data_IF_606180119850
#
_entry.id   IF_606180119850
#
_cell.length_a   1.000
_cell.length_b   1.000
_cell.length_c   1.000
_cell.angle_alpha   90.00
_cell.angle_beta   90.00
_cell.angle_gamma   90.00
#
_symmetry.space_group_name_H-M   'P 1'
#
loop_
_entity.id
_entity.type
_entity.pdbx_description
1 polymer ?
#
# COMPACT_ATOMS: atom_id res chain seq x y z
N UNK A 1 21.92 -2.29 22.10
CA UNK A 1 21.73 -1.18 22.62
C UNK A 1 20.78 -0.69 21.71
N UNK A 2 19.82 -0.54 21.24
CA UNK A 2 19.18 0.32 19.93
C UNK A 2 19.83 1.66 19.88
N UNK A 3 20.04 2.23 18.73
CA UNK A 3 19.99 3.45 18.74
C UNK A 3 19.19 4.32 18.81
N UNK A 4 19.06 5.66 18.99
CA UNK A 4 17.70 6.40 19.39
C UNK A 4 17.04 6.73 18.31
N UNK A 5 17.68 6.87 17.33
CA UNK A 5 16.79 6.91 15.96
C UNK A 5 15.43 5.68 15.89
N UNK A 6 16.49 4.32 16.16
CA UNK A 6 15.48 3.42 15.69
C UNK A 6 14.61 3.05 16.96
N UNK A 7 14.46 3.22 18.04
CA UNK A 7 13.63 3.96 19.22
C UNK A 7 12.66 4.46 18.88
N UNK A 8 12.85 5.90 18.06
CA UNK A 8 11.73 6.77 17.53
C UNK A 8 11.09 5.99 16.50
N UNK A 9 11.80 5.15 15.90
CA UNK A 9 10.97 4.60 14.81
C UNK A 9 10.01 3.42 15.08
N UNK A 10 10.19 2.97 16.49
CA UNK A 10 9.52 2.01 16.64
C UNK A 10 8.62 2.40 17.36
N UNK A 11 8.86 3.41 18.52
CA UNK A 11 7.91 4.28 19.04
C UNK A 11 6.37 4.83 18.58
N UNK A 12 7.00 5.61 17.32
CA UNK A 12 5.94 6.21 16.40
C UNK A 12 5.49 5.68 15.39
N UNK A 13 6.00 4.25 15.13
CA UNK A 13 5.30 3.32 13.85
C UNK A 13 5.73 3.88 12.86
N UNK A 14 6.95 4.78 12.59
CA UNK A 14 7.58 5.35 11.22
C UNK A 14 8.11 4.44 10.23
N UNK A 15 7.27 4.33 9.07
CA UNK A 15 7.62 2.76 8.51
C UNK A 15 8.96 3.24 7.66
N UNK A 16 9.93 2.80 7.46
CA UNK A 16 10.93 2.37 6.24
C UNK A 16 10.32 1.90 5.47
N UNK A 17 10.42 2.09 4.52
CA UNK A 17 10.39 1.23 3.20
C UNK A 17 11.51 0.84 2.00
N UNK A 18 11.53 -0.45 1.82
CA UNK A 18 12.39 -0.26 1.10
C UNK A 18 12.18 -0.76 -0.28
N UNK A 19 12.80 0.71 -0.75
CA UNK A 19 12.14 0.41 -2.40
C UNK A 19 12.49 -0.63 -3.26
N UNK A 20 13.06 -1.69 -2.97
CA UNK A 20 13.46 -2.87 -3.68
C UNK A 20 12.26 -3.93 -3.87
N UNK A 21 11.15 -3.67 -2.88
CA UNK A 21 9.86 -4.05 -2.49
C UNK A 21 8.84 -3.62 -3.48
N UNK A 22 8.22 -4.56 -4.53
CA UNK A 22 6.86 -3.81 -5.55
C UNK A 22 5.61 -4.11 -4.89
N UNK A 23 4.87 -3.34 -5.66
CA UNK A 23 3.75 -3.13 -5.15
C UNK A 23 2.60 -4.00 -6.28
N UNK A 24 1.64 -4.81 -6.25
CA UNK A 24 1.26 -5.94 -6.99
C UNK A 24 -0.69 -5.62 -6.67
N UNK A 25 -1.05 -5.14 -7.98
CA UNK A 25 -2.59 -5.88 -7.35
C UNK A 25 -3.04 -7.08 -7.99
N UNK A 26 -4.08 -7.29 -6.97
CA UNK A 26 -5.05 -8.78 -7.67
C UNK A 26 -6.07 -8.53 -7.56
N UNK A 27 -6.74 -8.96 -8.97
CA UNK A 27 -7.69 -8.90 -8.80
C UNK A 27 -8.94 -9.64 -7.76
N UNK A 28 -9.67 -9.35 -7.71
CA UNK A 28 -11.40 -10.26 -7.08
C UNK A 28 -11.99 -11.05 -7.17
N UNK A 29 -12.47 -10.99 -9.21
CA UNK A 29 -13.38 -11.59 -9.54
C UNK A 29 -13.95 -10.58 -9.33
N UNK A 30 -14.16 -9.44 -9.43
CA UNK A 30 -15.21 -8.06 -9.51
C UNK A 30 -15.22 -7.78 -7.73
N UNK A 31 -15.06 -8.16 -7.26
CA UNK A 31 -15.26 -8.42 -5.86
C UNK A 31 -15.55 -9.59 -5.18
N UNK A 32 -15.79 -10.46 -5.70
CA UNK A 32 -16.48 -12.04 -5.27
C UNK A 32 -15.48 -12.54 -4.21
N UNK A 33 -14.47 -12.77 -4.37
CA UNK A 33 -13.01 -13.24 -3.30
C UNK A 33 -12.97 -11.97 -2.41
N UNK A 34 -13.21 -10.55 -2.27
CA UNK A 34 -12.37 -9.70 -1.59
C UNK A 34 -12.62 -10.03 -0.03
N UNK A 35 -14.15 -10.16 0.56
CA UNK A 35 -14.35 -10.72 1.86
C UNK A 35 -13.58 -12.17 2.42
N UNK A 36 -13.62 -13.03 1.62
CA UNK A 36 -12.52 -14.68 1.43
C UNK A 36 -11.33 -14.08 1.95
N UNK A 37 -10.54 -13.92 0.99
CA UNK A 37 -9.17 -13.22 1.00
C UNK A 37 -8.85 -12.17 2.28
N UNK A 38 -9.59 -11.25 2.48
CA UNK A 38 -9.54 -10.52 3.48
C UNK A 38 -9.71 -11.38 5.15
N UNK A 39 -10.85 -11.79 5.48
CA UNK A 39 -11.13 -12.68 6.50
C UNK A 39 -10.11 -13.79 6.61
N UNK A 40 -9.30 -13.94 5.71
CA UNK A 40 -8.77 -15.58 6.15
C UNK A 40 -7.10 -15.28 5.77
N UNK A 41 -6.81 -13.96 5.55
CA UNK A 41 -5.57 -13.36 5.40
C UNK A 41 -4.61 -13.79 4.21
N UNK A 42 -5.35 -14.20 2.94
CA UNK A 42 -4.61 -14.89 1.86
C UNK A 42 -5.38 -14.30 0.59
N UNK A 43 -4.38 -14.19 -0.78
CA UNK A 43 -5.04 -14.25 -2.02
C UNK A 43 -4.68 -15.54 -2.82
N UNK A 44 -5.56 -15.71 -3.88
CA UNK A 44 -5.16 -16.47 -4.69
C UNK A 44 -5.58 -16.28 -6.26
N UNK A 45 -5.07 -17.55 -7.06
CA UNK A 45 -4.90 -16.82 -8.43
C UNK A 45 -5.82 -18.61 -9.13
N UNK A 46 -6.58 -17.86 -10.09
CA UNK A 46 -7.14 -19.28 -10.82
C UNK A 46 -6.39 -19.92 -11.84
N UNK A 47 -7.07 -20.68 -12.87
CA UNK A 47 -6.26 -21.89 -13.91
C UNK A 47 -5.72 -22.77 -12.70
N UNK A 48 -6.60 -23.61 -11.93
CA UNK A 48 -5.94 -24.48 -11.40
C UNK A 48 -5.47 -25.58 -11.62
N UNK A 49 -5.92 -26.11 -13.26
CA UNK A 49 -5.35 -27.26 -14.13
C UNK A 49 -4.07 -26.69 -14.31
N UNK A 50 -3.13 -25.73 -13.91
CA UNK A 50 -1.77 -25.67 -14.24
C UNK A 50 -1.12 -25.87 -12.77
N UNK A 51 -0.56 -27.44 -13.29
CA UNK A 51 0.26 -27.63 -11.86
C UNK A 51 1.68 -26.49 -11.59
N UNK A 52 2.18 -26.73 -10.39
CA UNK A 52 3.16 -25.86 -10.01
C UNK A 52 4.97 -26.59 -10.53
N UNK A 53 4.49 -27.84 -10.96
CA UNK A 53 5.61 -28.75 -11.40
C UNK A 53 5.42 -28.36 -12.82
N UNK A 54 4.42 -28.06 -13.42
CA UNK A 54 4.75 -27.61 -15.28
C UNK A 54 5.15 -26.25 -14.76
N UNK A 55 5.24 -25.30 -14.18
CA UNK A 55 5.64 -24.18 -14.13
C UNK A 55 7.37 -23.76 -13.75
N UNK A 56 7.51 -25.16 -12.84
CA UNK A 56 8.97 -24.86 -12.44
C UNK A 56 10.02 -25.91 -13.28
N UNK A 57 9.31 -26.56 -14.22
CA UNK A 57 10.18 -27.62 -15.16
C UNK A 57 10.91 -26.87 -16.24
N UNK A 58 12.13 -27.04 -15.67
CA UNK A 58 13.25 -26.06 -16.49
C UNK A 58 13.68 -26.78 -18.20
N UNK A 59 13.14 -28.20 -18.20
CA UNK A 59 13.54 -29.11 -19.44
C UNK A 59 12.85 -28.92 -20.50
N UNK A 60 11.62 -28.21 -20.22
CA UNK A 60 10.15 -27.33 -21.13
C UNK A 60 10.24 -26.09 -21.32
N UNK A 61 10.49 -25.58 -22.78
CA UNK A 61 10.72 -24.46 -23.28
C UNK A 61 8.94 -24.02 -23.01
N UNK A 62 8.83 -22.62 -22.71
CA UNK A 62 7.66 -21.83 -22.87
C UNK A 62 6.93 -21.72 -23.75
N UNK A 63 7.39 -22.73 -24.89
CA UNK A 63 6.60 -22.73 -26.09
C UNK A 63 5.47 -24.30 -25.68
N UNK A 64 6.02 -25.25 -25.04
CA UNK A 64 5.56 -26.23 -24.98
C UNK A 64 4.40 -25.98 -24.05
N UNK A 65 5.05 -25.13 -22.79
CA UNK A 65 4.50 -24.99 -21.46
C UNK A 65 2.77 -24.17 -21.65
N UNK A 66 2.93 -23.63 -23.04
CA UNK A 66 1.80 -22.85 -23.55
C UNK A 66 1.22 -23.93 -24.28
N UNK A 67 1.27 -24.37 -24.80
CA UNK A 67 0.80 -25.43 -25.78
C UNK A 67 0.19 -26.79 -24.57
N UNK A 68 0.96 -27.20 -23.82
CA UNK A 68 0.29 -27.85 -22.17
C UNK A 68 -0.83 -27.18 -22.12
N UNK A 69 -0.61 -25.93 -21.60
CA UNK A 69 -2.06 -24.81 -21.03
C UNK A 69 -3.24 -24.67 -21.93
N UNK A 70 -2.97 -24.86 -23.34
CA UNK A 70 -4.04 -24.89 -24.63
C UNK A 70 -4.74 -26.22 -24.31
N UNK A 71 -4.08 -27.08 -24.07
CA UNK A 71 -5.10 -28.42 -23.62
C UNK A 71 -5.83 -28.13 -22.45
N UNK A 72 -5.14 -27.68 -21.59
CA UNK A 72 -5.66 -27.60 -20.16
C UNK A 72 -7.06 -26.69 -20.01
N UNK A 73 -7.08 -25.56 -21.03
CA UNK A 73 -8.15 -24.97 -21.19
C UNK A 73 -8.39 -24.50 -22.74
N UNK A 74 -9.05 -25.15 -23.58
CA UNK A 74 -9.17 -24.93 -24.65
C UNK A 74 -9.40 -23.24 -25.22
N UNK A 75 -10.94 -23.32 -24.48
CA UNK A 75 -11.27 -22.03 -24.89
C UNK A 75 -10.66 -20.92 -24.84
N UNK A 76 -9.71 -20.83 -23.70
CA UNK A 76 -8.44 -19.87 -23.61
C UNK A 76 -7.82 -19.17 -24.83
N UNK A 77 -8.23 -18.66 -25.35
CA UNK A 77 -7.09 -17.80 -26.60
C UNK A 77 -5.61 -17.43 -26.56
N UNK A 78 -5.72 -16.89 -24.69
CA UNK A 78 -4.11 -16.82 -24.66
C UNK A 78 -3.42 -17.30 -23.65
N UNK A 79 -3.10 -18.46 -23.73
CA UNK A 79 -2.09 -19.53 -22.78
C UNK A 79 -0.79 -18.72 -22.44
N UNK A 80 -0.59 -17.98 -23.16
CA UNK A 80 0.82 -16.97 -22.63
C UNK A 80 0.50 -16.14 -21.42
N UNK A 81 -0.65 -15.59 -21.50
CA UNK A 81 -1.12 -14.73 -20.41
C UNK A 81 -1.19 -15.57 -19.06
N UNK A 82 -1.72 -16.67 -19.49
CA UNK A 82 -1.97 -17.75 -18.13
C UNK A 82 -0.43 -18.23 -17.40
N UNK A 83 0.82 -18.98 -18.52
CA UNK A 83 1.62 -18.85 -17.82
C UNK A 83 2.99 -17.34 -17.45
N UNK A 84 2.35 -16.17 -17.98
CA UNK A 84 2.78 -15.15 -17.57
C UNK A 84 2.08 -14.85 -15.96
N UNK A 85 0.97 -14.94 -16.01
CA UNK A 85 0.34 -14.52 -15.09
C UNK A 85 0.83 -15.65 -13.29
N UNK A 86 0.76 -16.71 -13.65
CA UNK A 86 1.11 -17.79 -12.87
C UNK A 86 2.82 -17.80 -12.50
N UNK A 87 3.95 -17.36 -13.46
CA UNK A 87 5.40 -17.08 -13.30
C UNK A 87 5.38 -16.05 -12.90
N UNK A 88 4.23 -14.93 -12.51
CA UNK A 88 4.29 -13.60 -12.01
C UNK A 88 3.93 -13.93 -10.60
N UNK A 89 3.42 -14.99 -10.27
CA UNK A 89 2.38 -14.98 -8.88
C UNK A 89 3.69 -15.78 -8.21
N UNK A 90 3.68 -17.17 -8.95
CA UNK A 90 5.12 -17.56 -8.29
C UNK A 90 6.36 -17.00 -7.87
N UNK A 91 6.74 -16.08 -9.01
CA UNK A 91 8.66 -16.26 -9.18
C UNK A 91 8.83 -14.87 -9.15
N UNK A 92 7.75 -13.97 -9.85
CA UNK A 92 8.17 -12.50 -9.63
C UNK A 92 7.96 -11.47 -8.17
N UNK A 93 6.68 -11.79 -7.61
CA UNK A 93 5.74 -11.93 -6.58
C UNK A 93 7.28 -12.53 -5.48
N UNK A 94 7.24 -11.96 -4.60
CA UNK A 94 8.57 -12.11 -3.55
C UNK A 94 7.56 -11.56 -1.85
N UNK A 95 8.06 -12.56 -1.07
CA UNK A 95 7.82 -12.29 0.09
C UNK A 95 8.13 -10.65 0.85
N UNK A 96 7.21 -9.66 1.80
CA UNK A 96 7.35 -8.62 1.61
C UNK A 96 7.50 -7.84 0.74
N UNK A 97 7.04 -8.22 -0.44
CA UNK A 97 6.20 -7.01 -1.54
C UNK A 97 4.55 -6.76 -1.49
N UNK A 98 4.40 -5.60 -1.69
CA UNK A 98 2.53 -5.52 -0.96
C UNK A 98 1.80 -5.66 -2.09
N UNK A 99 0.72 -5.93 -1.57
CA UNK A 99 -0.26 -6.58 -2.85
C UNK A 99 -1.64 -5.36 -2.05
N UNK A 100 -2.55 -5.49 -3.39
CA UNK A 100 -3.42 -4.68 -3.12
C UNK A 100 -4.72 -5.87 -3.83
N UNK A 101 -5.94 -5.39 -3.35
CA UNK A 101 -6.84 -6.61 -3.78
C UNK A 101 -8.06 -5.08 -3.73
N UNK A 102 -9.08 -4.98 -4.60
CA UNK A 102 -10.21 -4.07 -4.51
C UNK A 102 -11.02 -5.10 -4.24
N UNK A 103 -12.14 -4.09 -3.56
CA UNK A 103 -13.55 -4.73 -3.38
C UNK A 103 -14.90 -4.74 -4.33
N UNK A 104 -15.58 -4.75 -4.47
CA UNK A 104 -17.01 -5.01 -5.07
C UNK A 104 -16.54 -3.49 -5.72
N UNK A 105 -16.86 -2.90 -7.37
CA UNK A 105 -17.02 -1.89 -7.99
C UNK A 105 -15.48 -0.86 -7.45
N UNK A 106 -14.48 -1.19 -6.54
CA UNK A 106 -13.51 -0.57 -6.23
C UNK A 106 -13.99 0.44 -5.05
N UNK A 107 -15.08 -0.08 -4.32
CA UNK A 107 -15.57 0.57 -3.34
C UNK A 107 -14.02 0.99 -2.17
N UNK A 108 -13.51 -0.14 -2.07
CA UNK A 108 -12.05 0.01 -0.86
C UNK A 108 -11.40 -0.89 -1.50
N UNK A 109 -10.20 -0.16 -1.30
CA UNK A 109 -8.67 -1.44 -1.79
C UNK A 109 -8.40 -1.85 -0.10
N UNK A 110 -8.28 -2.99 -0.14
CA UNK A 110 -6.95 -3.66 1.13
C UNK A 110 -5.75 -3.54 0.47
N UNK A 111 -4.65 -3.27 1.25
CA UNK A 111 -3.50 -3.21 0.78
C UNK A 111 -2.67 -4.40 2.23
N UNK A 112 -1.63 -5.22 1.77
CA UNK A 112 -0.89 -6.04 2.74
C UNK A 112 0.29 -6.22 2.04
N UNK A 113 0.68 -7.02 3.02
CA UNK A 113 2.41 -7.97 2.89
C UNK A 113 2.28 -8.74 2.22
N UNK A 114 2.88 -9.33 1.39
CA UNK A 114 2.69 -10.92 0.91
C UNK A 114 4.16 -11.59 1.84
N UNK A 115 3.42 -12.73 1.76
CA UNK A 115 4.26 -13.97 2.51
C UNK A 115 3.92 -14.81 1.94
N UNK A 116 4.43 -16.14 2.16
CA UNK A 116 4.88 -17.28 1.46
C UNK A 116 3.67 -17.73 0.61
N UNK A 117 3.96 -18.76 -0.30
CA UNK A 117 2.52 -19.59 -0.69
C UNK A 117 2.34 -20.69 0.02
N UNK A 118 0.80 -20.96 -0.34
CA UNK A 118 0.13 -22.15 0.66
C UNK A 118 -0.23 -22.49 0.35
N UNK A 119 -0.40 -23.93 0.68
CA UNK A 119 -1.71 -24.53 -0.02
C UNK A 119 -2.83 -25.23 0.54
N UNK A 120 -2.92 -24.99 1.38
CA UNK A 120 -4.51 -24.82 2.35
C UNK A 120 -4.42 -23.31 3.16
N UNK A 121 -5.74 -23.14 3.09
CA UNK A 121 -6.58 -22.02 4.10
C UNK A 121 -7.60 -22.42 5.71
N UNK A 122 -7.06 -22.27 6.41
CA UNK A 122 -8.05 -22.76 7.17
C UNK A 122 -9.13 -21.11 7.28
N UNK A 123 -10.21 -21.26 6.96
CA UNK A 123 -11.17 -20.33 6.96
C UNK A 123 -12.12 -20.41 8.19
N UNK A 124 -12.04 -18.73 8.70
CA UNK A 124 -12.76 -18.66 9.88
C UNK A 124 -14.36 -18.98 9.81
N UNK A 125 -14.64 -19.40 10.86
CA UNK A 125 -16.23 -19.29 11.16
C UNK A 125 -16.22 -17.82 11.11
N UNK A 126 -17.31 -17.39 10.38
CA UNK A 126 -18.18 -15.69 10.61
C UNK A 126 -19.27 -16.23 10.60
N UNK A 127 -20.31 -15.03 10.95
CA UNK A 127 -21.82 -14.60 11.34
C UNK A 127 -22.10 -13.94 9.70
N UNK A 128 -20.99 -13.90 8.84
CA UNK A 128 -21.17 -13.06 7.47
C UNK A 128 -20.87 -14.21 6.38
N UNK A 129 -21.98 -15.15 5.82
CA UNK A 129 -21.93 -15.69 4.70
C UNK A 129 -20.90 -14.44 3.18
N UNK A 130 -19.78 -15.56 3.08
CA UNK A 130 -19.43 -14.98 1.78
C UNK A 130 -18.78 -16.39 0.87
N UNK A 131 -18.36 -15.89 -0.36
CA UNK A 131 -18.03 -16.93 -1.25
C UNK A 131 -16.70 -17.17 -1.14
N UNK A 132 -16.54 -18.56 -0.84
CA UNK A 132 -15.21 -18.96 -0.35
C UNK A 132 -14.44 -19.33 -1.99
N UNK A 133 -13.43 -18.44 -2.04
CA UNK A 133 -12.52 -19.14 -3.15
C UNK A 133 -11.94 -20.47 -3.14
N UNK A 134 -12.30 -20.92 -4.56
CA UNK A 134 -11.80 -22.61 -4.90
C UNK A 134 -10.40 -22.31 -5.79
N UNK A 135 -9.43 -21.36 -5.77
CA UNK A 135 -8.42 -21.41 -6.21
C UNK A 135 -7.53 -22.27 -5.61
N UNK A 136 -6.40 -22.76 -6.29
CA UNK A 136 -5.35 -23.40 -6.03
C UNK A 136 -4.18 -22.90 -5.69
N UNK A 137 -3.87 -21.76 -6.36
CA UNK A 137 -2.80 -21.07 -5.95
C UNK A 137 -2.89 -20.12 -4.95
N UNK A 138 -2.52 -19.93 -4.37
CA UNK A 138 -2.53 -19.23 -2.97
C UNK A 138 -1.37 -18.65 -2.18
N UNK A 139 -1.29 -17.70 -1.64
CA UNK A 139 -0.32 -16.72 -1.18
C UNK A 139 -0.76 -16.65 0.79
N UNK A 140 -0.23 -16.41 1.26
CA UNK A 140 -0.35 -15.99 2.81
C UNK A 140 -0.42 -14.10 2.71
N UNK A 141 -1.09 -13.83 3.31
CA UNK A 141 -1.07 -12.22 3.02
C UNK A 141 -1.03 -11.35 4.85
N UNK A 142 -0.47 -10.55 5.12
CA UNK A 142 -0.37 -9.85 6.26
C UNK A 142 -1.68 -8.66 6.09
N UNK A 143 -2.26 -8.45 5.99
CA UNK A 143 -2.92 -6.99 5.48
C UNK A 143 -2.53 -5.79 7.01
N UNK A 144 -2.38 -5.16 6.03
CA UNK A 144 -2.42 -3.61 6.40
C UNK A 144 -3.56 -2.48 7.07
N UNK A 145 -3.89 -2.38 6.09
CA UNK A 145 -4.52 -1.16 6.18
C UNK A 145 -5.98 -1.43 4.65
N UNK A 146 -7.00 -0.89 4.94
CA UNK A 146 -8.29 -0.50 3.85
C UNK A 146 -8.44 0.45 3.87
N UNK A 147 -8.37 0.98 2.48
CA UNK A 147 -8.07 2.68 1.63
C UNK A 147 -9.51 2.35 0.72
N UNK A 148 -10.26 4.16 0.84
CA UNK A 148 -11.13 4.25 0.02
C UNK A 148 -10.75 5.05 -0.93
N UNK A 149 -10.69 4.79 -2.50
CA UNK A 149 -10.25 5.49 -3.41
C UNK A 149 -10.75 6.85 -3.63
N UNK A 150 -11.73 7.59 -2.75
CA UNK A 150 -12.59 8.47 -2.69
C UNK A 150 -11.71 9.21 -1.54
N UNK A 151 -10.67 9.30 -1.00
CA UNK A 151 -9.54 9.68 -0.11
C UNK A 151 -8.58 10.20 -1.20
N UNK A 152 -8.43 9.72 -2.15
CA UNK A 152 -7.13 10.35 -3.01
C UNK A 152 -7.78 9.64 -4.50
N UNK A 153 -7.95 10.55 -5.24
CA UNK A 153 -8.73 9.62 -6.92
C UNK A 153 -7.58 9.11 -7.85
N UNK A 154 -6.42 9.78 -7.31
CA UNK A 154 -5.07 9.30 -7.97
C UNK A 154 -5.45 8.24 -8.10
N UNK A 155 -5.59 6.86 -6.81
CA UNK A 155 -5.70 5.64 -6.71
C UNK A 155 -6.32 4.90 -7.85
N UNK A 156 -7.64 5.41 -8.48
CA UNK A 156 -8.47 4.73 -9.24
C UNK A 156 -7.35 4.88 -10.54
N UNK A 157 -6.73 5.37 -10.73
CA UNK A 157 -5.80 5.46 -11.99
C UNK A 157 -5.34 3.84 -12.44
N UNK A 158 -4.62 3.48 -11.13
CA UNK A 158 -3.78 1.70 -11.08
C UNK A 158 -4.98 0.78 -11.31
N UNK A 159 -6.32 1.09 -10.98
CA UNK A 159 -7.30 0.49 -11.29
C UNK A 159 -7.50 -0.57 -12.94
N UNK A 160 -7.24 0.08 -13.58
CA UNK A 160 -7.93 0.45 -15.13
C UNK A 160 -6.70 -1.10 -15.81
N UNK A 161 -5.96 -1.42 -15.11
CA UNK A 161 -5.51 -3.11 -16.10
C UNK A 161 -6.80 -4.05 -15.66
N UNK A 162 -7.13 -4.98 -16.95
CA UNK A 162 -8.12 -6.13 -16.67
C UNK A 162 -6.94 -7.16 -16.63
N UNK A 163 -5.95 -7.47 -16.21
CA UNK A 163 -4.92 -8.39 -15.75
C UNK A 163 -5.07 -8.31 -14.43
N UNK A 164 -5.56 -10.26 -14.14
CA UNK A 164 -5.51 -11.03 -13.00
C UNK A 164 -4.24 -10.58 -11.76
N UNK A 165 -3.61 -10.23 -12.21
CA UNK A 165 -2.15 -9.11 -11.27
C UNK A 165 -1.17 -8.35 -12.34
N UNK A 166 -1.39 -7.68 -11.64
CA UNK A 166 -0.68 -6.60 -12.49
C UNK A 166 0.52 -5.04 -11.43
N UNK A 167 1.69 -5.24 -12.01
CA UNK A 167 2.64 -4.75 -11.32
C UNK A 167 1.92 -3.04 -11.23
N UNK A 168 2.17 -2.39 -10.23
CA UNK A 168 1.34 -1.04 -9.98
C UNK A 168 2.92 -0.30 -8.84
N UNK A 169 3.98 -0.73 -8.67
CA UNK A 169 4.62 -0.31 -8.61
C UNK A 169 5.50 1.91 -8.91
N UNK A 170 4.99 1.74 -10.06
CA UNK A 170 4.97 3.17 -10.24
C UNK A 170 4.33 4.03 -9.50
N UNK A 171 3.33 3.69 -8.88
CA UNK A 171 2.60 4.55 -8.09
C UNK A 171 2.55 4.07 -6.50
N UNK A 172 3.78 4.09 -6.45
CA UNK A 172 3.84 3.37 -4.72
C UNK A 172 3.72 4.83 -4.15
N UNK A 173 4.14 5.76 -3.94
CA UNK A 173 3.94 7.06 -3.49
C UNK A 173 2.21 7.30 -3.02
N UNK A 174 1.52 7.47 -4.13
CA UNK A 174 0.02 7.28 -4.02
C UNK A 174 -0.35 6.08 -3.23
N UNK A 175 0.34 5.00 -2.80
CA UNK A 175 -0.14 3.80 -2.06
C UNK A 175 0.25 4.30 -0.58
N UNK A 176 1.64 4.89 -0.04
CA UNK A 176 2.05 4.66 0.78
C UNK A 176 1.62 5.73 1.80
N UNK A 177 1.63 7.18 1.39
CA UNK A 177 1.02 8.11 1.80
C UNK A 177 -0.70 7.81 2.04
N UNK A 178 -1.54 6.61 1.65
CA UNK A 178 -2.65 6.70 2.48
C UNK A 178 -2.33 5.34 3.40
N UNK A 179 -1.46 4.69 3.52
CA UNK A 179 -1.70 3.51 4.29
C UNK A 179 -0.72 3.99 5.91
N UNK A 180 0.15 5.18 5.28
CA UNK A 180 1.48 5.12 6.46
C UNK A 180 1.09 7.07 6.21
N UNK A 181 0.94 7.41 7.84
CA UNK A 181 0.95 8.91 8.35
C UNK A 181 2.70 9.28 7.93
N UNK A 182 3.77 8.40 8.42
CA UNK A 182 4.74 8.84 8.36
C UNK A 182 5.56 7.95 7.70
N UNK A 183 6.69 7.91 7.10
CA UNK A 183 7.49 6.71 6.01
C UNK A 183 8.34 7.54 5.74
N UNK A 184 9.85 6.74 5.81
CA UNK A 184 10.88 6.82 5.28
C UNK A 184 11.23 5.97 4.10
N UNK A 185 11.44 6.91 2.69
CA UNK A 185 12.15 5.87 1.27
C UNK A 185 13.49 6.57 1.50
N UNK A 186 14.35 5.53 1.83
CA UNK A 186 15.96 6.04 1.54
C UNK A 186 16.38 7.09 2.39
N UNK A 187 16.67 8.45 2.28
CA UNK A 187 17.04 9.74 2.77
C UNK A 187 15.70 10.46 2.73
N UNK A 188 14.83 10.08 2.58
CA UNK A 188 13.32 10.81 2.26
C UNK A 188 12.35 10.67 3.44
N UNK A 189 12.01 11.81 4.04
CA UNK A 189 10.72 11.16 4.83
C UNK A 189 9.67 12.05 4.37
N UNK A 190 8.46 11.35 4.45
CA UNK A 190 7.34 11.41 4.42
C UNK A 190 6.78 11.70 5.57
N UNK A 191 5.58 12.68 5.62
CA UNK A 191 4.48 12.64 6.63
C UNK A 191 3.22 13.70 6.06
N UNK A 192 2.15 12.77 5.77
CA UNK A 192 0.96 12.59 5.64
C UNK A 192 -0.25 13.46 6.53
N UNK A 193 -0.68 14.67 6.26
CA UNK A 193 -2.14 14.96 6.72
C UNK A 193 -2.99 14.88 5.99
N UNK A 194 -4.33 14.17 6.48
CA UNK A 194 -5.36 13.76 5.95
C UNK A 194 -6.62 14.46 6.52
N UNK A 195 -7.40 15.41 5.71
CA UNK A 195 -8.20 16.25 5.93
C UNK A 195 -10.18 15.46 6.00
N UNK A 196 -10.45 15.14 7.12
CA UNK A 196 -11.60 14.50 7.19
C UNK A 196 -12.77 15.13 7.05
N UNK A 197 -12.74 16.66 7.15
CA UNK A 197 -14.02 17.45 7.20
C UNK A 197 -14.21 17.49 5.23
N UNK A 198 -15.70 17.79 5.41
CA UNK A 198 -16.06 17.94 4.29
C UNK A 198 -16.64 19.27 3.78
N UNK A 199 -15.92 20.22 4.86
CA UNK A 199 -15.98 21.73 4.38
C UNK A 199 -14.65 21.81 3.50
N UNK A 200 -15.48 22.79 2.81
CA UNK A 200 -14.10 23.46 1.82
C UNK A 200 -13.27 24.16 2.70
N UNK A 201 -12.02 24.11 2.10
CA UNK A 201 -10.34 24.43 2.55
C UNK A 201 -10.37 25.71 1.84
N UNK A 202 -10.34 27.37 2.25
CA UNK A 202 -10.00 28.22 2.03
C UNK A 202 -8.51 28.26 1.92
N UNK A 203 -8.37 29.08 0.67
CA UNK A 203 -7.09 29.38 0.10
C UNK A 203 -6.17 30.10 1.34
N UNK A 204 -6.72 30.70 1.89
CA UNK A 204 -6.18 31.12 3.46
C UNK A 204 -5.84 30.25 4.16
N UNK A 205 -6.69 29.25 4.67
CA UNK A 205 -6.25 28.52 5.17
C UNK A 205 -5.33 27.45 5.12
N UNK A 206 -5.19 26.64 3.71
CA UNK A 206 -4.19 26.47 3.06
C UNK A 206 -2.69 26.55 3.34
N UNK A 207 -2.92 28.61 2.91
CA UNK A 207 -1.49 29.23 3.24
C UNK A 207 -1.04 29.14 4.44
N UNK A 208 -2.22 29.51 5.47
CA UNK A 208 -1.52 29.55 6.88
C UNK A 208 -1.24 28.22 7.66
N UNK A 209 -1.71 27.16 6.97
CA UNK A 209 -1.07 25.82 7.70
C UNK A 209 0.01 25.57 7.08
N UNK A 210 0.15 25.34 5.56
CA UNK A 210 1.84 25.25 5.08
C UNK A 210 3.17 26.06 5.84
N UNK A 211 2.61 27.62 6.21
CA UNK A 211 3.50 28.62 6.62
C UNK A 211 3.78 27.96 8.02
N UNK A 212 2.99 27.82 8.86
CA UNK A 212 2.72 27.03 10.07
C UNK A 212 3.86 25.64 10.43
N UNK A 213 3.61 24.49 9.13
CA UNK A 213 4.11 24.06 9.08
C UNK A 213 5.88 23.96 8.98
N UNK A 214 6.38 25.15 7.67
CA UNK A 214 7.31 25.57 7.80
C UNK A 214 8.37 26.00 9.34
N UNK A 215 7.23 26.99 9.49
CA UNK A 215 7.74 27.66 11.09
C UNK A 215 8.14 26.29 11.70
N UNK A 216 7.35 25.73 12.24
CA UNK A 216 7.66 25.05 13.37
C UNK A 216 8.62 24.17 13.08
N UNK A 217 9.06 23.32 11.65
CA UNK A 217 10.51 23.08 11.12
C UNK A 217 11.60 23.70 11.35
N UNK A 218 11.13 25.14 10.79
CA UNK A 218 12.85 25.86 11.23
C UNK A 218 13.13 26.13 12.55
N UNK A 219 12.07 26.29 13.56
CA UNK A 219 12.13 26.67 14.91
C UNK A 219 12.70 24.90 15.69
N UNK A 220 12.77 23.80 14.60
CA UNK A 220 13.03 22.51 15.22
C UNK A 220 14.60 22.37 14.79
N UNK A 221 14.72 22.77 13.59
CA UNK A 221 15.94 23.40 13.12
C UNK A 221 17.01 23.96 14.40
N UNK A 222 16.51 25.12 14.88
CA UNK A 222 17.26 26.02 15.50
C UNK A 222 17.63 25.65 16.79
N UNK A 223 16.53 24.91 17.59
CA UNK A 223 16.31 24.29 18.29
C UNK A 223 17.43 23.41 18.76
N UNK A 224 17.60 22.50 17.61
CA UNK A 224 18.75 21.38 17.79
C UNK A 224 20.08 21.70 16.97
N UNK A 225 20.26 22.74 16.56
CA UNK A 225 21.41 23.11 15.65
C UNK A 225 21.46 22.87 14.85
N UNK A 226 20.94 22.72 13.89
CA UNK A 226 21.11 22.33 12.66
C UNK A 226 20.85 23.10 11.27
N UNK A 227 21.72 23.25 10.43
CA UNK A 227 21.18 23.99 9.44
C UNK A 227 19.67 24.28 8.81
N UNK A 228 19.20 25.45 8.69
CA UNK A 228 18.03 25.18 7.83
C UNK A 228 18.48 24.85 5.94
N UNK A 229 18.06 24.12 6.16
CA UNK A 229 17.75 23.51 4.64
C UNK A 229 16.55 23.68 3.98
N UNK A 230 15.51 24.76 4.10
CA UNK A 230 14.51 25.00 3.65
C UNK A 230 14.01 24.69 2.29
N UNK A 231 14.93 24.65 1.36
CA UNK A 231 15.03 24.34 -0.03
C UNK A 231 14.66 22.59 -0.18
N UNK A 232 14.54 22.08 0.95
CA UNK A 232 14.47 20.55 0.65
C UNK A 232 13.35 20.21 1.57
N UNK A 233 12.35 20.82 1.53
CA UNK A 233 10.97 21.13 1.98
C UNK A 233 10.10 20.72 1.01
N UNK A 234 9.48 19.88 0.02
CA UNK A 234 8.24 19.54 -0.51
C UNK A 234 6.82 19.43 0.06
N UNK A 235 5.84 20.55 -0.50
CA UNK A 235 4.62 20.37 -0.07
C UNK A 235 4.17 19.67 -1.09
N UNK A 236 3.31 18.86 -1.66
CA UNK A 236 2.12 18.42 -2.31
C UNK A 236 0.85 18.22 -1.57
N UNK A 237 0.11 19.02 -2.07
CA UNK A 237 -1.34 18.60 -2.44
C UNK A 237 -2.45 18.21 -2.78
N UNK A 238 -3.11 17.29 -2.89
CA UNK A 238 -4.39 17.20 -3.06
C UNK A 238 -5.39 17.50 -2.89
N UNK A 239 -5.15 18.49 -3.87
CA UNK A 239 -6.67 19.23 -3.45
C UNK A 239 -8.36 18.55 -3.63
N UNK A 240 -8.84 18.27 -2.80
CA UNK A 240 -9.89 17.83 -2.31
C UNK A 240 -11.13 17.69 -1.15
N UNK A 241 -12.07 17.04 -1.36
CA UNK A 241 -12.43 17.26 0.09
C UNK A 241 -13.07 15.84 0.46
N UNK A 242 -12.67 14.80 0.84
CA UNK A 242 -11.56 14.89 1.82
C UNK A 242 -10.34 15.07 0.79
N UNK A 243 -9.24 15.30 1.18
CA UNK A 243 -7.96 15.52 0.87
C UNK A 243 -6.86 15.59 1.55
N UNK A 244 -5.44 15.36 0.77
CA UNK A 244 -4.33 15.00 1.41
C UNK A 244 -3.18 15.91 1.51
N UNK A 245 -2.32 16.44 2.52
CA UNK A 245 -1.34 17.04 2.46
C UNK A 245 -0.49 15.99 2.67
N UNK A 246 0.44 16.25 1.73
CA UNK A 246 2.38 15.17 1.76
C UNK A 246 3.28 16.07 1.99
N UNK A 247 4.01 16.34 3.51
CA UNK A 247 5.27 16.62 3.01
C UNK A 247 6.58 16.68 3.00
N UNK A 248 7.23 16.69 2.45
CA UNK A 248 8.72 15.42 1.92
C UNK A 248 9.71 16.04 2.27
N UNK A 249 10.57 15.51 3.01
CA UNK A 249 11.38 16.32 3.39
C UNK A 249 12.69 15.47 2.92
N UNK A 250 13.42 15.85 1.91
CA UNK A 250 14.82 15.21 1.56
C UNK A 250 15.87 15.67 2.07
N UNK A 251 16.67 14.31 2.44
CA UNK A 251 18.02 14.22 3.54
C UNK A 251 17.86 15.08 4.58
N UNK A 252 16.78 14.19 5.36
CA UNK A 252 16.28 14.49 6.66
C UNK A 252 17.04 14.20 7.45
N UNK A 253 17.11 15.06 8.71
CA UNK A 253 17.58 14.49 9.94
C UNK A 253 17.01 14.45 11.39
N UNK A 254 17.42 14.07 12.17
CA UNK A 254 16.55 13.38 13.51
C UNK A 254 15.66 14.97 14.14
N UNK A 255 16.46 15.94 13.97
CA UNK A 255 15.59 17.00 14.49
C UNK A 255 14.76 17.40 13.57
N UNK A 256 14.44 17.11 12.07
CA UNK A 256 13.03 16.76 11.14
C UNK A 256 11.79 15.85 11.56
N UNK A 257 12.30 14.74 12.18
CA UNK A 257 11.21 13.67 12.79
C UNK A 257 10.59 14.63 13.88
N UNK A 258 11.38 15.13 15.31
CA UNK A 258 10.92 15.81 16.09
C UNK A 258 9.76 16.96 15.93
N UNK A 259 10.53 17.70 14.50
CA UNK A 259 9.54 18.72 14.60
C UNK A 259 7.96 18.38 14.00
N UNK A 260 8.22 16.90 12.99
CA UNK A 260 7.25 16.43 12.79
C UNK A 260 6.14 15.81 13.90
N UNK A 261 6.76 15.02 14.69
CA UNK A 261 6.30 15.14 15.97
C UNK A 261 5.60 15.41 16.67
N UNK A 262 5.94 17.23 17.10
CA UNK A 262 5.84 18.17 17.70
C UNK A 262 4.38 18.55 16.29
N UNK A 263 4.32 18.85 15.33
CA UNK A 263 3.44 19.13 14.73
C UNK A 263 2.13 18.25 14.99
N UNK A 264 2.32 16.62 15.24
CA UNK A 264 1.66 15.39 15.11
C UNK A 264 0.50 15.98 16.46
N UNK A 265 1.24 16.06 17.47
CA UNK A 265 1.03 16.56 18.95
C UNK A 265 -0.26 17.84 18.87
N UNK A 266 0.36 18.85 18.16
CA UNK A 266 -0.19 19.99 18.05
C UNK A 266 -1.81 20.00 17.40
N UNK A 267 -1.71 18.95 16.26
CA UNK A 267 -2.87 18.50 15.20
C UNK A 267 -3.58 17.73 16.01
N UNK A 268 -3.45 16.86 16.99
CA UNK A 268 -3.68 15.93 17.41
C UNK A 268 -4.69 16.54 18.77
N UNK A 269 -4.13 17.44 19.45
CA UNK A 269 -4.49 17.85 20.03
C UNK A 269 -5.99 18.57 20.18
N UNK A 270 -6.20 19.37 19.16
CA UNK A 270 -7.28 20.34 18.76
C UNK A 270 -7.99 19.31 17.57
N UNK A 271 -8.07 18.19 17.53
CA UNK A 271 -8.80 17.66 16.39
C UNK A 271 -9.70 16.90 17.88
N UNK A 272 -10.96 17.15 17.78
CA UNK A 272 -12.27 16.37 18.76
C UNK A 272 -11.61 15.13 18.57
N UNK A 273 -11.74 14.72 19.58
CA UNK A 273 -11.96 12.87 19.94
C UNK A 273 -12.45 11.91 18.65
N UNK A 274 -12.69 12.63 17.29
CA UNK A 274 -13.57 11.55 16.77
C UNK A 274 -11.55 10.97 15.60
N UNK A 275 -10.83 11.72 16.00
CA UNK A 275 -9.16 12.01 15.41
C UNK A 275 -8.61 10.73 16.20
N UNK A 276 -8.57 10.81 17.45
CA UNK A 276 -7.50 9.54 17.61
C UNK A 276 -7.14 8.33 17.07
N UNK A 277 -8.13 8.25 15.76
CA UNK A 277 -8.10 6.76 14.85
C UNK A 277 -6.64 6.66 14.44
N UNK A 278 -6.17 7.76 14.02
CA UNK A 278 -4.77 8.02 13.76
C UNK A 278 -3.61 7.41 14.62
N UNK A 279 -3.80 7.55 15.78
CA UNK A 279 -2.59 6.83 16.62
C UNK A 279 -2.69 5.30 16.66
N UNK A 280 -4.15 4.50 16.92
CA UNK A 280 -3.85 3.34 16.79
C UNK A 280 -4.06 2.55 15.51
N UNK A 281 -2.86 2.53 15.10
CA UNK A 281 -2.04 1.33 14.34
C UNK A 281 -0.98 0.72 14.37
#
# INVERSE_FOLDING_TARGET
MKDFKTLLFEEFNIAVINKNKKIWMLRTESGRYYQDFTTNKYVALGWNKVSYSLLIDKDISDKVKKEKIQLLYPDETKPGLILGQLTTFYFKMKPGDFILIPSKSSKYLFIGKLKDIITDVKHKETDKEYCKCQYLHKRSVEWIKEISPSVDVYLTRTLRSHQAITNISEYSDLYFRNIFPCYIDENTLHFTLQKHTKSNYSLCDSIKLQSSIVEILKLSSELYGSLDNSESYIIKTAVGSPGIIELIIQNFNIENIIGILFIISIVGVNSTVDSLSLIHI
#
